data_IF_748155345466
#
_entry.id   IF_748155345466
#
_cell.length_a   1.000
_cell.length_b   1.000
_cell.length_c   1.000
_cell.angle_alpha   90.00
_cell.angle_beta   90.00
_cell.angle_gamma   90.00
#
_symmetry.space_group_name_H-M   'P 1'
#
loop_
_entity.id
_entity.type
_entity.pdbx_description
1 polymer ?
#
# COMPACT_ATOMS: atom_id res chain seq x y z
N UNK A 1 12.72 3.48 -2.50
CA UNK A 1 13.84 2.56 -2.02
C UNK A 1 12.81 1.27 -1.81
N UNK A 2 11.23 0.75 -1.24
CA UNK A 2 10.55 -0.25 -0.91
C UNK A 2 10.45 -1.05 -2.71
N UNK A 3 10.22 -0.44 -3.32
CA UNK A 3 10.06 -1.03 -5.03
C UNK A 3 11.46 -1.32 -5.55
N UNK A 4 12.22 -1.14 -5.26
CA UNK A 4 13.67 -1.30 -5.53
C UNK A 4 14.50 -2.77 -4.96
N UNK A 5 13.82 -2.93 -3.80
CA UNK A 5 13.75 -3.91 -2.75
C UNK A 5 13.09 -5.23 -3.34
N UNK A 6 12.42 -5.06 -3.92
CA UNK A 6 11.01 -5.88 -4.29
C UNK A 6 11.07 -6.21 -5.50
N UNK A 7 12.03 -5.24 -6.50
CA UNK A 7 12.06 -5.57 -7.73
C UNK A 7 13.34 -6.64 -7.62
N UNK A 8 14.60 -6.39 -6.97
CA UNK A 8 15.55 -7.67 -6.74
C UNK A 8 15.01 -8.84 -6.17
N UNK A 9 14.06 -8.83 -5.46
CA UNK A 9 13.29 -9.90 -4.62
C UNK A 9 12.82 -10.83 -6.08
N UNK A 10 11.83 -10.55 -6.85
CA UNK A 10 11.45 -10.61 -8.14
C UNK A 10 12.44 -10.89 -8.93
N UNK A 11 13.52 -10.89 -8.72
CA UNK A 11 14.79 -11.16 -10.00
C UNK A 11 15.58 -12.03 -9.29
N UNK A 12 16.01 -12.26 -7.97
CA UNK A 12 16.48 -12.81 -6.76
C UNK A 12 16.06 -13.20 -5.63
N UNK A 13 15.11 -14.70 -5.54
CA UNK A 13 14.72 -14.27 -4.28
C UNK A 13 15.56 -14.23 -3.05
N UNK A 14 15.54 -12.86 -2.72
CA UNK A 14 16.05 -12.89 -1.05
C UNK A 14 15.52 -13.30 0.03
N UNK A 15 16.51 -13.58 1.04
CA UNK A 15 16.14 -13.97 2.15
C UNK A 15 14.96 -13.59 2.85
N UNK A 16 14.28 -13.90 3.23
CA UNK A 16 12.32 -13.25 3.30
C UNK A 16 12.82 -12.40 4.92
N UNK A 17 14.39 -12.52 5.77
CA UNK A 17 14.45 -11.43 6.52
C UNK A 17 15.02 -10.19 5.81
N UNK A 18 15.34 -10.13 4.56
CA UNK A 18 16.30 -8.84 4.17
C UNK A 18 14.78 -8.04 3.64
N UNK A 19 13.81 -8.94 2.73
CA UNK A 19 12.55 -8.43 2.78
C UNK A 19 12.05 -7.90 4.32
N UNK A 20 11.75 -8.39 5.13
CA UNK A 20 10.77 -8.00 5.94
C UNK A 20 11.56 -6.70 6.92
N UNK A 21 12.74 -6.50 6.98
CA UNK A 21 13.77 -5.77 7.57
C UNK A 21 13.60 -4.18 6.16
N UNK A 22 13.62 -4.68 5.24
CA UNK A 22 13.64 -3.36 4.26
C UNK A 22 12.07 -2.89 4.44
N UNK A 23 11.25 -3.56 4.31
CA UNK A 23 9.46 -3.22 4.55
C UNK A 23 9.46 -2.47 5.89
N UNK A 24 10.12 -3.03 7.04
CA UNK A 24 10.41 -2.33 7.94
C UNK A 24 10.97 -1.31 8.22
N UNK A 25 11.81 -0.79 7.48
CA UNK A 25 12.50 0.91 7.39
C UNK A 25 11.47 1.41 6.68
N UNK A 26 10.91 1.07 5.53
CA UNK A 26 10.21 1.73 4.34
C UNK A 26 8.88 1.88 5.63
N UNK A 27 8.52 1.43 5.72
CA UNK A 27 7.28 1.95 6.78
C UNK A 27 7.35 2.33 8.34
N UNK A 28 8.48 2.82 8.60
CA UNK A 28 9.42 3.70 9.69
C UNK A 28 9.09 5.12 9.01
N UNK A 29 9.72 4.66 7.82
CA UNK A 29 10.04 5.93 7.23
C UNK A 29 9.20 6.76 6.96
N UNK A 30 7.93 6.10 6.25
CA UNK A 30 6.38 6.54 6.06
C UNK A 30 5.78 7.31 7.28
N UNK A 31 6.30 6.89 8.68
CA UNK A 31 5.51 6.83 10.02
C UNK A 31 6.10 8.33 10.08
N UNK A 32 7.36 8.57 10.22
CA UNK A 32 8.40 9.69 10.24
C UNK A 32 7.29 10.86 9.16
N UNK A 33 6.99 10.52 7.76
CA UNK A 33 6.71 11.49 6.81
C UNK A 33 5.10 12.01 7.36
N UNK A 34 4.31 11.16 8.17
CA UNK A 34 2.75 11.11 8.80
C UNK A 34 2.82 11.91 10.26
N UNK A 35 4.14 11.87 10.72
CA UNK A 35 4.57 12.58 11.80
C UNK A 35 4.01 11.64 13.25
N UNK A 36 3.88 10.37 12.67
CA UNK A 36 3.04 9.43 14.02
C UNK A 36 3.72 9.36 14.95
N UNK A 37 5.21 9.34 14.28
CA UNK A 37 6.27 9.25 15.59
C UNK A 37 6.27 9.70 16.91
N UNK A 38 5.99 11.21 16.71
CA UNK A 38 5.64 12.12 17.77
C UNK A 38 4.43 12.30 18.98
N UNK A 39 3.63 10.57 18.47
CA UNK A 39 2.60 10.47 19.70
C UNK A 39 3.16 10.25 21.04
N UNK A 40 2.67 10.46 21.90
CA UNK A 40 3.37 9.95 23.24
C UNK A 40 2.94 8.77 23.62
N UNK A 41 1.99 8.30 22.86
CA UNK A 41 2.11 6.42 23.43
C UNK A 41 2.31 5.64 22.07
N UNK A 42 4.05 4.80 22.45
CA UNK A 42 5.04 4.45 21.87
C UNK A 42 4.66 3.50 21.32
N UNK A 43 3.57 2.77 22.50
CA UNK A 43 3.30 1.32 22.54
C UNK A 43 2.58 1.51 21.19
N UNK A 44 1.27 2.10 20.95
CA UNK A 44 0.65 2.45 19.86
C UNK A 44 1.13 2.50 18.69
N UNK A 45 2.39 3.23 18.50
CA UNK A 45 3.05 3.47 17.42
C UNK A 45 3.95 1.91 16.59
N UNK A 46 4.04 0.87 17.66
CA UNK A 46 4.58 -0.15 17.70
C UNK A 46 4.23 -0.93 17.27
N UNK A 47 2.55 -0.87 17.43
CA UNK A 47 1.33 -1.44 17.15
C UNK A 47 0.76 -1.62 15.70
N UNK A 48 1.12 -0.32 15.77
CA UNK A 48 0.46 -0.35 14.02
C UNK A 48 1.71 -0.35 13.15
N UNK A 49 3.00 -0.18 13.63
CA UNK A 49 3.75 -0.98 12.59
C UNK A 49 3.48 -2.02 12.17
N UNK A 50 3.86 -2.82 13.51
CA UNK A 50 3.38 -4.40 13.30
C UNK A 50 2.08 -4.58 12.36
N UNK A 51 0.95 -4.39 12.83
CA UNK A 51 -0.25 -4.17 11.81
C UNK A 51 -0.05 -3.90 10.11
N UNK A 52 0.88 -2.65 9.83
CA UNK A 52 1.04 -2.30 8.67
C UNK A 52 2.01 -3.05 8.00
N UNK A 53 3.05 -3.65 8.66
CA UNK A 53 3.58 -4.62 8.11
C UNK A 53 3.15 -5.93 7.77
N UNK A 54 2.54 -6.41 8.93
CA UNK A 54 1.74 -7.53 8.41
C UNK A 54 0.66 -7.18 7.35
N UNK A 55 -0.01 -6.24 7.23
CA UNK A 55 -1.13 -6.09 6.40
C UNK A 55 -0.35 -5.79 4.96
N UNK A 56 0.62 -5.48 4.11
CA UNK A 56 1.84 -5.50 2.98
C UNK A 56 1.62 -6.39 2.65
N UNK A 57 2.26 -7.54 3.86
CA UNK A 57 2.75 -9.09 3.62
C UNK A 57 1.30 -9.96 2.83
N UNK A 58 0.43 -9.84 3.54
CA UNK A 58 -1.21 -10.16 3.33
C UNK A 58 -1.43 -9.70 1.75
N UNK A 59 -1.23 -8.53 1.79
CA UNK A 59 -1.59 -7.73 0.25
C UNK A 59 -0.67 -8.92 -0.58
N UNK A 60 0.62 -9.14 -0.30
CA UNK A 60 1.68 -9.55 -1.18
C UNK A 60 1.01 -10.93 -1.39
N UNK A 61 0.63 -11.58 -0.45
CA UNK A 61 0.62 -12.96 -0.49
C UNK A 61 -1.15 -13.64 -0.91
N UNK A 62 -1.88 -12.58 -0.82
CA UNK A 62 -3.29 -12.26 -1.59
C UNK A 62 -3.01 -12.27 -3.79
N UNK A 63 -2.05 -11.78 -3.77
CA UNK A 63 -1.56 -11.56 -5.25
C UNK A 63 -1.03 -12.76 -6.10
N UNK A 64 -1.90 -14.03 -5.96
CA UNK A 64 -1.88 -15.28 -6.36
C UNK A 64 -2.76 -15.38 -7.41
N UNK A 65 -3.98 -14.73 -7.56
CA UNK A 65 -5.49 -14.56 -8.39
C UNK A 65 -5.13 -13.44 -9.56
N UNK A 66 -5.61 -13.36 -10.39
CA UNK A 66 -5.57 -12.48 -11.17
C UNK A 66 -7.36 -11.46 -11.17
N UNK A 67 -6.81 -10.43 -10.87
CA UNK A 67 -7.55 -9.57 -10.63
C UNK A 67 -7.85 -8.94 -9.37
N UNK A 68 -7.68 -9.79 -8.04
CA UNK A 68 -7.89 -9.87 -6.65
C UNK A 68 -7.21 -8.74 -6.35
N UNK A 69 -5.56 -8.20 -6.99
CA UNK A 69 -4.99 -7.00 -6.39
C UNK A 69 -5.59 -5.41 -6.73
N UNK A 70 -5.98 -5.80 -8.02
CA UNK A 70 -6.73 -4.78 -9.03
C UNK A 70 -8.48 -4.82 -7.99
N UNK A 71 -8.97 -5.85 -7.31
CA UNK A 71 -10.37 -5.54 -6.89
C UNK A 71 -10.41 -4.89 -5.68
N UNK A 72 -9.18 -5.32 -5.26
CA UNK A 72 -9.31 -5.14 -3.40
C UNK A 72 -8.49 -3.26 -3.13
N UNK A 73 -7.81 -2.89 -4.24
CA UNK A 73 -7.15 -1.81 -4.15
C UNK A 73 -8.22 -0.78 -4.76
N UNK A 74 -9.13 -0.88 -6.34
CA UNK A 74 -10.32 -0.44 -5.94
C UNK A 74 -11.16 0.05 -5.31
N UNK A 75 -11.63 -1.17 -4.03
CA UNK A 75 -12.31 -1.36 -3.25
C UNK A 75 -11.52 0.24 -2.17
N UNK A 76 -10.39 0.16 -1.86
CA UNK A 76 -9.76 1.24 -0.68
C UNK A 76 -9.84 2.08 -1.59
N UNK A 77 -9.68 2.33 -2.89
CA UNK A 77 -9.51 3.80 -3.19
C UNK A 77 -10.90 4.34 -3.52
N UNK A 78 -11.89 4.03 -3.91
CA UNK A 78 -13.17 4.46 -3.92
C UNK A 78 -13.59 5.38 -2.99
N UNK A 79 -13.78 4.37 -2.02
CA UNK A 79 -14.31 5.05 -0.58
C UNK A 79 -13.42 6.30 0.17
N UNK A 80 -11.87 5.98 -0.14
CA UNK A 80 -10.94 7.29 0.10
C UNK A 80 -11.34 8.32 -1.20
N UNK A 81 -11.49 8.16 -2.26
CA UNK A 81 -11.67 9.79 -3.06
C UNK A 81 -13.23 10.30 -2.86
N UNK A 82 -14.46 9.59 -2.85
CA UNK A 82 -15.30 10.53 -1.69
C UNK A 82 -14.81 10.95 -0.20
N UNK A 83 -14.27 10.13 -0.13
CA UNK A 83 -13.20 10.93 1.57
C UNK A 83 -12.76 12.25 1.51
N UNK A 84 -11.58 12.10 0.56
CA UNK A 84 -10.87 13.74 0.00
C UNK A 84 -11.75 14.35 -0.18
N UNK A 85 -12.93 14.37 -1.10
CA UNK A 85 -13.64 15.55 -1.57
C UNK A 85 -14.41 16.27 -0.36
N UNK A 86 -14.38 15.28 0.82
CA UNK A 86 -14.45 15.93 2.24
C UNK A 86 -13.73 16.28 3.11
N UNK A 87 -12.84 15.92 3.09
CA UNK A 87 -11.94 16.19 4.21
C UNK A 87 -10.72 16.50 3.66
N UNK A 88 -10.01 16.60 2.37
CA UNK A 88 -8.93 16.68 1.69
C UNK A 88 -8.01 16.28 2.54
N UNK A 89 -7.49 15.50 2.86
CA UNK A 89 -6.51 14.76 3.63
C UNK A 89 -5.09 14.73 2.56
N UNK A 90 -5.16 14.15 1.44
CA UNK A 90 -4.30 14.19 0.75
C UNK A 90 -4.38 15.12 -0.83
N UNK A 91 -3.53 15.13 -1.53
CA UNK A 91 -3.29 15.78 -2.55
C UNK A 91 -4.61 14.87 -3.82
N UNK A 92 -5.51 15.17 -4.13
CA UNK A 92 -6.66 14.63 -5.14
C UNK A 92 -5.88 13.65 -6.07
N UNK A 93 -4.48 14.74 -6.86
CA UNK A 93 -3.76 14.01 -7.93
C UNK A 93 -3.56 12.63 -7.41
N UNK A 94 -3.32 12.38 -6.38
CA UNK A 94 -2.43 11.15 -5.75
C UNK A 94 -3.28 10.20 -5.73
N UNK A 95 -5.08 10.62 -5.47
CA UNK A 95 -5.76 9.47 -5.76
C UNK A 95 -6.07 9.11 -6.76
N UNK A 96 -6.31 9.81 -7.84
CA UNK A 96 -7.08 10.12 -9.00
C UNK A 96 -5.62 9.21 -10.13
N UNK A 97 -4.28 9.65 -9.81
CA UNK A 97 -3.39 8.86 -10.21
C UNK A 97 -3.17 7.32 -9.61
N UNK A 98 -3.37 6.95 -8.60
CA UNK A 98 -3.40 5.54 -7.94
C UNK A 98 -4.28 4.78 -8.95
N UNK A 99 -5.66 5.54 -8.45
CA UNK A 99 -7.01 4.80 -9.30
C UNK A 99 -6.62 4.48 -10.88
N UNK A 100 -6.22 6.03 -11.12
CA UNK A 100 -6.13 5.36 -12.73
C UNK A 100 -5.02 4.05 -13.29
N UNK A 101 -4.41 4.09 -12.22
CA UNK A 101 -3.14 3.48 -12.66
C UNK A 101 -3.25 1.48 -12.26
N UNK A 102 -3.93 1.64 -11.46
CA UNK A 102 -4.83 -0.02 -11.26
C UNK A 102 -5.77 -0.38 -11.96
N UNK A 103 -6.75 1.09 -12.34
CA UNK A 103 -7.69 0.29 -13.50
C UNK A 103 -6.95 -0.09 -14.90
N UNK A 104 -6.16 0.50 -14.94
CA UNK A 104 -5.30 0.08 -16.44
C UNK A 104 -4.32 -1.35 -16.20
N UNK A 105 -4.06 -1.11 -14.37
CA UNK A 105 -3.59 -2.72 -14.64
C UNK A 105 -4.43 -3.82 -14.65
N UNK A 106 -5.73 -3.63 -13.97
CA UNK A 106 -6.65 -4.04 -13.84
C UNK A 106 -7.32 -4.65 -15.57
N UNK A 107 -7.45 -3.96 -16.17
CA UNK A 107 -7.70 -3.83 -17.73
C UNK A 107 -7.04 -5.50 -18.37
N UNK A 108 -5.57 -5.29 -17.94
CA UNK A 108 -4.37 -6.32 -18.43
C UNK A 108 -4.50 -6.88 -17.52
N UNK A 109 -4.61 -7.40 -16.44
CA UNK A 109 -4.32 -8.31 -15.15
C UNK A 109 -6.07 -9.63 -15.23
N UNK A 110 -7.12 -8.69 -15.66
CA UNK A 110 -8.34 -9.51 -15.24
C UNK A 110 -8.74 -10.04 -16.63
N UNK A 111 -8.01 -10.80 -16.96
CA UNK A 111 -7.87 -11.79 -18.15
C UNK A 111 -8.09 -13.52 -17.60
N UNK A 112 -8.65 -14.23 -19.04
CA UNK A 112 -8.63 -15.65 -18.25
C UNK A 112 -7.67 -16.43 -17.71
N UNK A 113 -7.61 -17.40 -17.28
CA UNK A 113 -6.07 -18.29 -16.75
C UNK A 113 -5.42 -18.37 -18.12
N UNK A 114 -4.03 -17.90 -18.39
CA UNK A 114 -2.80 -18.21 -19.42
C UNK A 114 -3.09 -17.19 -20.49
N UNK A 115 -4.01 -16.33 -20.01
CA UNK A 115 -4.46 -14.91 -20.97
C UNK A 115 -3.98 -13.55 -20.11
N UNK A 116 -3.50 -13.41 -19.19
CA UNK A 116 -3.13 -12.35 -18.34
C UNK A 116 -1.87 -11.89 -19.10
N UNK A 117 -1.67 -10.51 -19.20
CA UNK A 117 -0.53 -9.44 -20.16
C UNK A 117 0.25 -9.20 -18.73
N UNK A 118 -0.24 -8.98 -17.34
CA UNK A 118 0.79 -8.52 -16.55
C UNK A 118 0.40 -8.87 -15.18
N UNK A 119 1.43 -9.07 -14.09
CA UNK A 119 1.34 -9.62 -13.03
C UNK A 119 1.25 -8.69 -12.00
N UNK A 120 1.41 -8.28 -10.88
CA UNK A 120 1.42 -7.58 -10.19
C UNK A 120 3.25 -7.77 -9.50
N UNK A 121 3.15 -8.34 -9.09
CA UNK A 121 4.53 -9.28 -8.65
C UNK A 121 4.59 -8.57 -7.34
N UNK A 122 6.10 -8.99 -6.46
CA UNK A 122 6.36 -7.73 -5.16
C UNK A 122 6.41 -7.04 -5.45
N UNK A 123 6.64 -6.24 -6.63
CA UNK A 123 7.17 -4.72 -6.77
C UNK A 123 5.61 -4.24 -6.84
N UNK A 124 4.29 -4.91 -7.38
CA UNK A 124 3.08 -3.82 -7.60
C UNK A 124 2.23 -3.98 -6.66
N UNK A 125 2.48 -5.35 -5.89
CA UNK A 125 1.24 -5.47 -4.59
C UNK A 125 2.05 -4.97 -3.30
N UNK A 126 3.33 -4.62 -2.79
CA UNK A 126 3.85 -3.69 -1.87
C UNK A 126 3.86 -2.73 -2.01
N UNK A 127 4.32 -1.88 -3.20
CA UNK A 127 3.54 -0.46 -3.58
C UNK A 127 2.51 -0.20 -3.77
N UNK A 128 1.19 -0.56 -3.82
CA UNK A 128 0.07 -0.21 -4.01
C UNK A 128 -0.65 -0.58 -2.25
N UNK A 129 0.25 -1.39 -1.79
CA UNK A 129 0.05 -1.60 -0.12
C UNK A 129 0.20 0.04 0.69
N UNK A 130 1.59 0.03 0.25
CA UNK A 130 1.93 1.31 0.95
C UNK A 130 1.60 2.60 0.88
N UNK A 131 0.35 2.68 -0.85
CA UNK A 131 0.06 3.94 -1.28
C UNK A 131 -1.26 4.27 -0.17
N UNK A 132 -1.85 2.67 -0.13
CA UNK A 132 -3.15 2.84 0.56
C UNK A 132 -3.07 3.05 2.07
N UNK A 133 -1.75 2.00 2.61
CA UNK A 133 -1.83 2.35 3.87
C UNK A 133 -1.38 3.81 4.11
N UNK A 134 0.18 4.47 3.34
CA UNK A 134 -0.55 6.04 3.35
C UNK A 134 -1.45 6.61 3.45
N UNK A 135 -2.69 6.62 2.61
CA UNK A 135 -3.63 7.42 2.24
C UNK A 135 -4.92 7.43 3.19
N UNK A 136 -4.35 6.09 4.19
CA UNK A 136 -5.10 5.67 5.34
C UNK A 136 -4.90 6.62 6.58
N UNK A 137 -3.69 6.01 6.26
CA UNK A 137 -2.39 7.18 7.80
C UNK A 137 -2.89 8.42 7.81
N UNK A 138 -2.82 8.87 6.49
CA UNK A 138 -3.18 10.76 6.24
C UNK A 138 -4.93 10.80 6.61
N UNK A 139 -5.98 9.94 6.62
CA UNK A 139 -7.35 10.16 6.73
C UNK A 139 -7.20 9.92 8.20
N UNK A 140 -6.66 8.94 8.91
CA UNK A 140 -6.74 8.55 10.70
C UNK A 140 -6.42 9.71 11.17
N UNK A 141 -5.19 10.75 10.83
CA UNK A 141 -4.49 11.94 11.42
C UNK A 141 -5.65 12.98 11.33
N UNK A 142 -5.87 13.25 10.10
CA UNK A 142 -6.59 14.18 9.93
C UNK A 142 -8.23 14.17 10.65
N UNK A 143 -8.82 12.84 10.90
CA UNK A 143 -9.84 12.95 11.61
C UNK A 143 -9.84 13.15 13.07
N UNK A 144 -8.65 12.44 13.37
CA UNK A 144 -7.98 12.81 14.86
C UNK A 144 -8.08 14.23 15.08
N UNK A 145 -7.25 15.06 14.47
CA UNK A 145 -6.97 16.48 14.19
C UNK A 145 -8.39 17.18 14.34
N UNK A 146 -9.22 16.95 13.78
CA UNK A 146 -10.61 17.93 13.98
C UNK A 146 -11.45 17.33 14.68
N UNK A 147 -11.04 16.15 15.74
CA UNK A 147 -11.82 15.77 16.90
C UNK A 147 -11.47 16.21 18.67
#
# INVERSE_FOLDING_TARGET
MIGGVSFIDDIRSLPDSVRLIAQFIAMVMMFYQLDILHLNMWWVVVLALIVCVGASNIINFMDGINGITAGYSLSVLFPLMLLNEKFGFVDSSLIYVSTLSVLVFCFFNLRPKGKAKCFAGDVGSISIAYILLFMIGKLIIKTTDMT
#
